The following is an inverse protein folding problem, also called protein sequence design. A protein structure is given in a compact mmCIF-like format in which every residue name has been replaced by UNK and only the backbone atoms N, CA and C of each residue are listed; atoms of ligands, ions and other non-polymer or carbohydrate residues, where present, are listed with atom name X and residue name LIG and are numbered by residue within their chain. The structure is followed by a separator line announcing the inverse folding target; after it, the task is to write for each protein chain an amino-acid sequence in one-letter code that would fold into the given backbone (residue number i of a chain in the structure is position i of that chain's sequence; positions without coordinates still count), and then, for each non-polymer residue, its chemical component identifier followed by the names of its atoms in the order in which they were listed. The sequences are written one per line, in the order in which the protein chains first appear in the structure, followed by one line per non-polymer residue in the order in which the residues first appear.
data_IF_926772544125
#
_entry.id   IF_926772544125
#
_cell.length_a   1.000
_cell.length_b   1.000
_cell.length_c   1.000
_cell.angle_alpha   90.00
_cell.angle_beta   90.00
_cell.angle_gamma   90.00
#
_symmetry.space_group_name_H-M   'P 1'
#
loop_
_entity.id
_entity.type
_entity.pdbx_description
1 polymer ?
#
# COMPACT_ATOMS: atom_id res chain seq x y z
N UNK A 1 0.53 -39.41 -18.74
CA UNK A 1 -0.51 -38.40 -19.12
C UNK A 1 -1.02 -37.92 -17.77
N UNK A 2 -1.63 -38.80 -16.57
CA UNK A 2 -1.38 -37.79 -15.69
C UNK A 2 -1.32 -37.38 -14.70
N UNK A 3 0.48 -37.34 -14.78
CA UNK A 3 1.45 -36.78 -13.96
C UNK A 3 1.11 -35.33 -14.59
N UNK A 4 1.60 -35.19 -15.67
CA UNK A 4 1.21 -34.15 -16.79
C UNK A 4 0.33 -33.18 -16.08
N UNK A 5 -0.71 -33.79 -16.29
CA UNK A 5 -2.26 -32.98 -15.62
C UNK A 5 -2.15 -32.85 -14.51
N UNK A 6 -1.51 -33.20 -13.51
CA UNK A 6 -1.16 -32.90 -12.48
C UNK A 6 -0.63 -31.85 -12.31
N UNK A 7 0.86 -31.94 -12.44
CA UNK A 7 1.93 -30.49 -12.53
C UNK A 7 1.18 -29.73 -13.20
N UNK A 8 0.11 -29.30 -13.99
CA UNK A 8 -0.54 -28.17 -14.78
C UNK A 8 -0.96 -27.61 -13.83
N UNK A 9 -1.70 -28.27 -12.34
CA UNK A 9 -2.66 -27.59 -11.82
C UNK A 9 -1.25 -26.69 -10.92
N UNK A 10 -0.43 -27.25 -10.48
CA UNK A 10 1.16 -27.04 -9.68
C UNK A 10 1.85 -25.68 -10.00
N UNK A 11 2.09 -25.68 -11.68
CA UNK A 11 2.43 -24.44 -12.04
C UNK A 11 1.29 -23.19 -12.25
N UNK A 12 -0.03 -23.30 -12.46
CA UNK A 12 -0.67 -22.95 -12.57
C UNK A 12 -1.17 -21.90 -10.96
N UNK A 13 -0.98 -22.59 -9.96
CA UNK A 13 -0.84 -22.03 -8.49
C UNK A 13 0.24 -21.04 -8.40
N UNK A 14 1.71 -21.85 -9.13
CA UNK A 14 2.94 -20.62 -9.24
C UNK A 14 2.39 -19.80 -9.95
N UNK A 15 1.92 -19.62 -10.83
CA UNK A 15 1.75 -18.41 -11.72
C UNK A 15 1.06 -17.77 -10.65
N UNK A 16 -0.13 -17.71 -10.22
CA UNK A 16 -1.27 -16.94 -8.98
C UNK A 16 -0.13 -16.47 -8.37
N UNK A 17 0.90 -17.29 -7.21
CA UNK A 17 2.10 -16.73 -6.57
C UNK A 17 2.90 -15.36 -7.23
N UNK A 18 3.34 -15.37 -8.64
CA UNK A 18 3.94 -14.38 -9.27
C UNK A 18 2.75 -13.57 -9.08
N UNK A 19 2.15 -13.40 -9.66
CA UNK A 19 0.95 -12.71 -9.80
C UNK A 19 0.66 -11.81 -8.69
N UNK A 20 0.75 -12.38 -7.13
CA UNK A 20 0.45 -12.19 -6.17
C UNK A 20 1.53 -10.85 -5.76
N UNK A 21 2.67 -11.49 -5.78
CA UNK A 21 3.98 -11.30 -5.75
C UNK A 21 4.49 -10.04 -6.50
N UNK A 22 4.07 -9.81 -7.70
CA UNK A 22 3.92 -8.73 -8.64
C UNK A 22 3.25 -7.46 -8.10
N UNK A 23 1.81 -7.71 -7.92
CA UNK A 23 1.05 -7.19 -6.92
C UNK A 23 1.83 -6.14 -5.94
N UNK A 24 2.43 -7.21 -5.25
CA UNK A 24 2.89 -6.72 -3.92
C UNK A 24 4.03 -5.75 -4.27
N UNK A 25 4.64 -5.63 -4.82
CA UNK A 25 5.79 -5.29 -5.41
C UNK A 25 5.59 -3.66 -5.63
N UNK A 26 4.49 -4.14 -6.44
CA UNK A 26 3.83 -2.64 -6.73
C UNK A 26 3.21 -1.69 -6.22
N UNK A 27 2.38 -2.11 -4.65
CA UNK A 27 2.28 -1.37 -3.65
C UNK A 27 3.27 -0.76 -2.73
N UNK A 28 4.72 -1.60 -2.88
CA UNK A 28 5.68 -1.10 -2.09
C UNK A 28 6.08 0.24 -3.08
N UNK A 29 6.54 -0.24 -4.24
CA UNK A 29 6.83 0.91 -4.99
C UNK A 29 6.65 2.48 -4.58
N UNK A 30 5.00 2.35 -4.87
CA UNK A 30 4.41 3.48 -4.47
C UNK A 30 4.24 3.88 -3.28
N UNK A 31 4.53 3.88 -2.07
CA UNK A 31 4.35 3.65 -0.76
C UNK A 31 5.60 4.24 -0.30
N UNK A 32 6.95 3.66 -1.31
CA UNK A 32 7.87 4.34 -1.32
C UNK A 32 8.32 6.07 -1.61
N UNK A 33 7.54 5.66 -3.04
CA UNK A 33 7.55 7.11 -3.81
C UNK A 33 6.82 8.17 -2.78
N UNK A 34 5.24 8.18 -1.87
CA UNK A 34 4.60 8.50 -0.69
C UNK A 34 6.37 8.94 -0.09
N UNK A 35 6.49 8.13 0.28
CA UNK A 35 7.84 8.70 1.69
C UNK A 35 8.31 9.84 1.05
N UNK A 36 8.72 9.27 -0.24
CA UNK A 36 9.77 10.67 -1.11
C UNK A 36 9.57 11.70 -1.01
N UNK A 37 7.96 11.66 -1.47
CA UNK A 37 7.41 13.16 -1.93
C UNK A 37 7.07 13.47 -0.87
N UNK A 38 6.43 13.14 1.10
CA UNK A 38 6.82 13.47 1.88
C UNK A 38 7.90 14.37 2.50
N UNK A 39 9.28 13.77 2.18
CA UNK A 39 10.51 14.66 2.57
C UNK A 39 10.03 15.78 1.57
N UNK A 40 9.75 15.70 0.34
CA UNK A 40 10.01 17.20 -0.54
C UNK A 40 8.62 18.15 -0.02
N UNK A 41 8.04 17.60 0.78
CA UNK A 41 7.12 18.24 0.78
C UNK A 41 7.33 19.41 2.50
N UNK A 42 7.96 17.92 3.19
CA UNK A 42 8.28 18.69 4.65
C UNK A 42 9.77 19.62 4.37
N UNK A 43 10.52 19.55 3.23
CA UNK A 43 11.14 21.14 2.95
C UNK A 43 10.59 21.83 2.27
N UNK A 44 9.38 22.29 1.56
CA UNK A 44 8.92 23.38 1.79
C UNK A 44 8.40 23.91 2.81
N UNK A 45 7.56 22.92 3.75
CA UNK A 45 7.30 23.70 4.78
C UNK A 45 8.18 24.02 5.61
N UNK A 46 9.82 23.54 5.89
CA UNK A 46 10.57 24.33 6.56
C UNK A 46 10.86 25.14 6.99
N UNK A 47 10.56 25.91 5.58
CA UNK A 47 10.57 27.60 5.54
C UNK A 47 9.54 28.76 6.30
N UNK A 48 8.67 27.78 6.22
CA UNK A 48 7.55 28.31 6.93
C UNK A 48 7.03 27.99 8.35
N UNK A 49 7.59 26.65 8.60
CA UNK A 49 6.85 26.09 9.98
C UNK A 49 8.27 24.86 10.52
N UNK A 50 9.17 25.02 10.66
CA UNK A 50 10.47 24.10 10.67
C UNK A 50 10.06 22.62 11.91
N UNK A 51 9.19 23.00 12.58
CA UNK A 51 8.37 21.94 13.93
C UNK A 51 7.85 21.39 13.01
N UNK A 52 7.32 21.70 12.26
CA UNK A 52 6.04 20.79 10.91
C UNK A 52 6.41 20.01 10.96
N UNK A 53 7.75 20.67 10.36
CA UNK A 53 8.53 19.92 9.19
C UNK A 53 9.14 18.44 9.29
N UNK A 54 9.39 19.03 10.52
CA UNK A 54 10.39 17.83 11.31
C UNK A 54 9.20 16.96 11.42
N UNK A 55 8.28 17.20 11.97
CA UNK A 55 6.90 16.46 12.33
C UNK A 55 7.00 15.49 11.66
N UNK A 56 6.63 16.25 10.05
CA UNK A 56 6.61 15.09 8.91
C UNK A 56 7.42 14.30 8.82
N UNK A 57 8.66 14.82 8.70
CA UNK A 57 9.90 13.40 8.44
C UNK A 57 9.85 12.86 9.32
N UNK A 58 9.69 12.76 10.18
CA UNK A 58 9.61 12.01 11.50
C UNK A 58 8.49 10.26 11.23
N UNK A 59 6.91 11.19 10.89
CA UNK A 59 6.26 10.34 10.16
C UNK A 59 6.56 9.34 9.08
N UNK A 60 7.22 10.04 7.88
CA UNK A 60 7.99 9.75 6.70
C UNK A 60 9.19 8.35 7.00
N UNK A 61 9.71 8.44 8.30
CA UNK A 61 10.52 7.92 8.69
C UNK A 61 10.22 6.69 9.85
N UNK A 62 8.61 6.51 9.86
CA UNK A 62 8.03 5.80 10.85
C UNK A 62 8.43 5.85 12.40
N UNK A 63 9.16 7.38 12.55
CA UNK A 63 9.33 7.07 14.04
C UNK A 63 8.08 8.01 14.83
N UNK A 64 7.69 8.21 13.97
CA UNK A 64 6.08 9.10 14.76
C UNK A 64 5.11 7.78 15.15
N UNK A 65 4.72 8.17 16.75
CA UNK A 65 4.01 7.37 17.32
C UNK A 65 2.63 8.58 17.60
N UNK A 66 1.36 7.01 17.74
CA UNK A 66 -0.04 8.23 17.63
C UNK A 66 -0.73 8.61 16.65
N UNK A 67 -1.33 9.47 17.02
CA UNK A 67 -2.26 9.63 15.54
C UNK A 67 -1.76 9.82 14.37
N UNK A 68 -1.01 10.39 14.50
CA UNK A 68 -0.20 11.14 13.17
C UNK A 68 0.45 9.75 12.46
N UNK A 69 0.27 9.26 10.95
CA UNK A 69 0.93 8.09 10.14
C UNK A 69 1.11 9.31 8.84
N UNK A 70 1.95 8.26 8.36
CA UNK A 70 1.87 8.39 7.25
C UNK A 70 0.96 8.51 5.63
N UNK A 71 0.00 8.15 6.11
CA UNK A 71 -1.17 7.91 5.22
C UNK A 71 -2.34 9.35 5.83
N UNK A 72 -2.12 9.85 6.78
CA UNK A 72 -2.60 11.06 6.85
C UNK A 72 -1.92 12.47 7.07
N UNK A 73 -1.01 11.92 6.60
CA UNK A 73 0.06 13.55 5.66
C UNK A 73 -0.21 14.11 4.95
N UNK A 74 -1.09 13.79 3.88
CA UNK A 74 -2.04 15.08 3.33
C UNK A 74 -2.47 15.61 3.79
N UNK A 75 -3.69 15.34 4.42
CA UNK A 75 -4.69 16.39 5.25
C UNK A 75 -3.20 17.37 6.43
N UNK A 76 -2.59 16.78 7.01
CA UNK A 76 -1.92 17.35 7.80
C UNK A 76 -0.98 18.38 7.47
N UNK A 77 -0.64 18.51 6.19
CA UNK A 77 -0.12 19.40 5.14
C UNK A 77 -0.88 20.53 4.70
N UNK A 78 -1.60 19.81 3.82
CA UNK A 78 -2.90 21.39 3.42
C UNK A 78 -3.61 21.69 5.16
N UNK A 79 -3.68 21.21 6.33
CA UNK A 79 -4.08 22.02 7.46
C UNK A 79 -2.88 23.31 7.39
N UNK A 80 -1.64 22.99 7.35
CA UNK A 80 -0.50 23.63 7.54
C UNK A 80 -0.29 24.80 6.44
N UNK A 81 -0.56 24.30 5.18
CA UNK A 81 -0.62 25.67 4.15
C UNK A 81 -1.86 26.74 4.60
N UNK A 82 -2.98 26.16 5.61
CA UNK A 82 -4.10 26.93 5.52
C UNK A 82 -3.51 28.12 6.39
N UNK A 83 -2.58 28.14 7.60
CA UNK A 83 -1.94 28.50 8.29
C UNK A 83 -0.75 29.61 7.51
N UNK A 84 -0.27 29.53 6.14
CA UNK A 84 0.54 29.95 5.78
C UNK A 84 0.26 29.95 4.09
N UNK A 85 -0.09 31.26 3.94
CA UNK A 85 -0.60 31.42 2.16
C UNK A 85 0.95 31.32 1.23
N UNK A 86 1.49 31.86 1.46
CA UNK A 86 2.73 32.29 1.10
C UNK A 86 3.02 30.48 0.31
N UNK A 87 2.75 29.42 1.30
CA UNK A 87 3.27 28.10 1.14
C UNK A 87 1.92 27.69 0.38
N UNK A 88 1.00 27.99 0.25
CA UNK A 88 -0.18 27.40 -0.30
C UNK A 88 -0.20 28.20 -1.86
N UNK A 89 0.12 29.11 -1.87
CA UNK A 89 0.29 29.66 -3.39
C UNK A 89 1.40 29.33 -3.68
N UNK A 90 2.67 28.52 -3.40
CA UNK A 90 4.09 27.67 -3.70
C UNK A 90 3.96 26.69 -5.03
N UNK A 91 4.36 27.04 -5.85
CA UNK A 91 4.19 26.24 -7.50
C UNK A 91 5.15 24.86 -6.95
N UNK A 92 6.09 24.89 -6.41
CA UNK A 92 6.58 23.44 -5.73
C UNK A 92 5.84 23.11 -4.91
N UNK A 93 5.11 23.16 -4.21
CA UNK A 93 4.41 22.54 -3.09
C UNK A 93 2.80 21.93 -3.90
N UNK A 94 2.64 23.02 -4.28
CA UNK A 94 1.36 22.40 -5.50
C UNK A 94 1.69 21.78 -6.27
N UNK A 95 2.93 21.00 -6.57
CA UNK A 95 3.38 20.14 -7.51
C UNK A 95 3.52 18.93 -6.59
N UNK A 96 4.20 18.94 -5.72
CA UNK A 96 3.83 17.91 -4.54
C UNK A 96 2.86 17.42 -4.44
N UNK A 97 2.26 18.45 -4.26
CA UNK A 97 1.09 17.86 -3.16
C UNK A 97 -0.28 16.99 -4.65
N UNK A 98 0.03 17.47 -6.07
CA UNK A 98 -0.46 16.69 -6.69
C UNK A 98 -0.31 15.80 -7.09
N UNK A 99 1.28 15.47 -6.96
CA UNK A 99 2.08 14.33 -7.19
C UNK A 99 1.76 13.48 -5.86
N UNK A 100 1.44 13.65 -4.66
CA UNK A 100 1.03 12.91 -3.33
C UNK A 100 -0.67 12.43 -3.66
N UNK A 101 -1.49 13.04 -4.14
CA UNK A 101 -2.20 12.98 -4.18
C UNK A 101 -2.32 11.84 -5.60
N UNK A 102 -1.76 11.88 -6.39
CA UNK A 102 -1.81 11.14 -7.62
C UNK A 102 -0.90 9.68 -6.97
N UNK A 103 -0.21 9.98 -6.24
CA UNK A 103 0.67 8.69 -5.84
C UNK A 103 -0.29 7.66 -4.33
N UNK A 104 -1.28 8.46 -3.59
CA UNK A 104 -2.23 8.17 -2.91
C UNK A 104 -3.31 7.07 -3.60
N UNK A 105 -4.03 7.45 -4.71
CA UNK A 105 -4.35 7.08 -5.39
C UNK A 105 -4.13 5.49 -6.30
N UNK A 106 -3.02 5.49 -6.46
CA UNK A 106 -2.33 4.45 -7.06
C UNK A 106 -1.99 3.22 -6.19
N UNK A 107 -1.46 4.07 -4.79
CA UNK A 107 -2.02 3.20 -3.80
C UNK A 107 -2.72 2.32 -3.71
N UNK A 108 -4.19 3.04 -3.68
CA UNK A 108 -5.58 2.01 -2.98
C UNK A 108 -5.83 1.38 -4.29
N UNK A 109 -5.49 1.93 -5.92
CA UNK A 109 -5.97 0.65 -6.77
C UNK A 109 -4.68 -0.38 -6.86
N UNK A 110 -3.62 -0.56 -6.20
CA UNK A 110 -2.41 -1.47 -6.48
C UNK A 110 -3.13 -2.41 -5.14
N UNK A 111 -2.99 -1.80 -3.59
CA UNK A 111 -4.06 -2.58 -3.26
C UNK A 111 -4.84 -3.14 -2.99
N UNK A 112 -5.82 -2.71 -4.10
CA UNK A 112 -7.25 -3.72 -4.54
C UNK A 112 -6.55 -4.51 -5.61
N UNK A 113 -5.87 -4.21 -6.27
CA UNK A 113 -5.45 -5.45 -7.24
C UNK A 113 -4.77 -6.59 -6.75
N UNK A 114 -3.87 -6.44 -5.57
CA UNK A 114 -3.27 -6.97 -4.81
C UNK A 114 -3.77 -7.95 -4.04
N UNK A 115 -5.59 -7.32 -3.29
CA UNK A 115 -6.45 -8.14 -2.80
C UNK A 115 -6.77 -9.00 -4.03
N UNK A 116 -7.28 -8.52 -4.98
CA UNK A 116 -8.00 -9.37 -6.44
C UNK A 116 -7.09 -10.60 -6.61
N UNK A 117 -5.57 -10.60 -6.37
CA UNK A 117 -4.69 -11.26 -6.72
C UNK A 117 -4.56 -12.25 -5.88
N UNK A 118 -4.70 -12.16 -4.52
CA UNK A 118 -4.77 -13.24 -3.68
C UNK A 118 -6.03 -14.16 -3.49
N UNK A 119 -7.24 -13.01 -3.98
CA UNK A 119 -8.27 -13.44 -3.51
C UNK A 119 -8.93 -14.95 -4.93
N UNK A 120 -7.90 -14.45 -5.96
CA UNK A 120 -7.75 -15.70 -7.10
C UNK A 120 -6.97 -16.59 -6.43
N UNK A 121 -6.01 -16.44 -6.36
CA UNK A 121 -5.02 -17.32 -5.59
C UNK A 121 -5.83 -18.25 -5.01
N UNK A 122 -6.42 -17.98 -3.60
CA UNK A 122 -6.99 -18.52 -3.01
C UNK A 122 -7.89 -19.44 -3.14
N UNK A 123 -8.75 -18.94 -4.42
CA UNK A 123 -9.98 -19.19 -5.38
C UNK A 123 -9.42 -20.49 -5.69
N UNK A 124 -8.41 -20.45 -6.61
CA UNK A 124 -7.59 -21.79 -7.12
C UNK A 124 -7.49 -22.66 -6.01
N UNK A 125 -6.36 -22.51 -4.94
CA UNK A 125 -5.60 -23.24 -4.54
C UNK A 125 -6.77 -24.29 -3.46
N UNK A 126 -7.86 -23.83 -3.12
CA UNK A 126 -8.82 -24.06 -2.27
C UNK A 126 -9.68 -24.80 -2.75
N UNK A 127 -9.90 -24.37 -4.46
CA UNK A 127 -11.32 -25.23 -5.10
C UNK A 127 -10.96 -26.73 -5.65
N UNK A 128 -12.10 -27.21 -5.84
CA UNK A 128 -11.84 -28.68 -6.59
C UNK A 128 -11.69 -28.63 -8.01
N UNK A 129 -10.83 -29.06 -8.96
CA UNK A 129 -10.10 -29.95 -8.21
C UNK A 129 -8.76 -30.08 -7.79
N UNK A 130 -8.30 -28.78 -8.16
CA UNK A 130 -6.50 -28.44 -7.83
C UNK A 130 -6.45 -28.24 -6.06
N UNK A 131 -7.27 -28.22 -5.47
CA UNK A 131 -7.02 -28.43 -3.83
C UNK A 131 -6.85 -30.24 -3.97
N UNK A 132 -7.30 -30.34 -4.70
CA UNK A 132 -6.51 -32.40 -4.70
C UNK A 132 -5.73 -32.54 -4.77
N UNK A 133 -5.13 -32.26 -6.54
CA UNK A 133 -3.99 -32.63 -6.90
C UNK A 133 -2.97 -31.78 -6.33
N UNK A 134 -2.62 -30.46 -5.60
CA UNK A 134 -1.96 -29.84 -4.82
C UNK A 134 -2.14 -30.76 -3.50
N UNK A 135 -3.07 -31.01 -3.12
CA UNK A 135 -2.37 -31.55 -2.05
C UNK A 135 -1.53 -33.19 -2.35
N UNK A 136 -1.82 -33.85 -3.58
CA UNK A 136 -0.84 -34.80 -3.65
C UNK A 136 0.26 -34.73 -4.19
N UNK A 137 0.63 -33.27 -4.74
CA UNK A 137 2.26 -33.00 -4.70
C UNK A 137 2.64 -32.41 -3.85
N UNK A 138 2.01 -32.68 -2.47
CA UNK A 138 2.54 -31.42 -1.37
C UNK A 138 3.25 -29.93 -1.37
N UNK A 139 1.96 -29.91 -2.03
CA UNK A 139 2.28 -28.10 -2.26
C UNK A 139 1.74 -27.34 -1.46
N UNK A 140 2.69 -26.62 -0.84
CA UNK A 140 2.67 -25.90 0.71
C UNK A 140 1.74 -24.45 0.28
N UNK A 141 0.64 -24.14 0.42
CA UNK A 141 -0.33 -23.32 0.34
C UNK A 141 0.02 -21.70 0.86
N UNK A 142 0.31 -21.05 0.08
CA UNK A 142 1.10 -19.46 0.70
C UNK A 142 -0.09 -18.87 1.65
N UNK A 143 0.08 -18.41 2.39
CA UNK A 143 -1.18 -17.94 3.24
C UNK A 143 -0.82 -15.92 3.01
N UNK A 144 -1.56 -15.35 1.99
CA UNK A 144 -1.30 -13.84 2.03
C UNK A 144 -2.63 -13.38 2.59
N UNK A 145 -1.97 -12.15 3.54
CA UNK A 145 -2.90 -11.40 4.18
C UNK A 145 -3.71 -10.53 3.11
N UNK A 146 -4.53 -9.80 3.25
CA UNK A 146 -5.15 -9.20 2.32
C UNK A 146 -4.77 -7.47 2.77
N UNK A 147 -4.61 -6.68 1.95
CA UNK A 147 -4.79 -5.45 2.59
C UNK A 147 -5.88 -4.59 2.09
N UNK A 148 -5.55 -3.29 3.06
CA UNK A 148 -6.86 -2.00 3.22
C UNK A 148 -6.58 -1.34 1.79
N UNK A 149 -7.31 -1.20 1.01
CA UNK A 149 -7.18 -0.31 -0.08
C UNK A 149 -8.42 0.88 -0.38
N UNK A 150 -8.96 1.44 1.00
CA UNK A 150 -9.87 2.25 1.39
C UNK A 150 -9.03 3.40 2.11
N UNK A 151 -9.24 4.72 1.90
CA UNK A 151 -8.81 5.71 2.78
C UNK A 151 -8.61 5.42 4.06
N UNK A 152 -7.40 6.02 4.86
CA UNK A 152 -7.12 5.86 5.97
C UNK A 152 -7.87 6.43 7.20
N UNK A 153 -8.38 7.69 6.70
CA UNK A 153 -9.29 7.88 7.85
C UNK A 153 -10.76 7.86 7.90
N UNK A 154 -10.89 6.35 7.05
CA UNK A 154 -12.23 5.67 7.13
C UNK A 154 -11.96 4.47 8.00
N UNK A 155 -10.96 4.15 8.04
CA UNK A 155 -10.59 2.57 8.72
C UNK A 155 -10.15 2.99 10.44
N UNK A 156 -11.57 2.46 10.82
CA UNK A 156 -11.55 2.15 12.45
C UNK A 156 -10.07 1.57 12.81
N UNK A 157 -9.30 2.04 13.44
CA UNK A 157 -8.14 1.31 13.65
C UNK A 157 -8.65 0.03 14.57
N UNK A 158 -9.47 0.12 15.17
CA UNK A 158 -9.72 -1.22 16.39
C UNK A 158 -10.56 -2.40 15.47
N UNK A 159 -10.92 -2.22 14.37
CA UNK A 159 -10.83 -3.46 13.35
C UNK A 159 -10.27 -4.35 13.57
N UNK A 160 -8.57 -3.91 13.90
CA UNK A 160 -7.67 -4.79 13.51
C UNK A 160 -7.38 -5.31 14.59
N UNK A 161 -7.46 -4.90 15.86
CA UNK A 161 -6.70 -5.49 17.21
C UNK A 161 -8.15 -6.54 17.84
N UNK A 162 -8.78 -6.95 17.29
CA UNK A 162 -9.64 -8.01 17.87
C UNK A 162 -9.27 -9.57 17.56
N UNK A 163 -8.55 -9.61 17.82
CA UNK A 163 -8.06 -11.49 17.72
C UNK A 163 -7.17 -11.30 19.25
#
# INVERSE_FOLDING_TARGET
MGIFWVQGFQNKAINYEEQVNTAQSDVKVQEKRRVDLVYNLADCVKQYDKHEAETLKAVADGRSSGSANIENVSTSIAAVSEAYPELKSNKNYKQLMTELATTENLIANYRENYNKQVKDYRRYVKGFPARTFLNMLGYDKQDYKLLDYNAPETAPKNLFNED
#
